data_IF_314796718246
#
_entry.id   IF_314796718246
#
_cell.length_a   1.000
_cell.length_b   1.000
_cell.length_c   1.000
_cell.angle_alpha   90.00
_cell.angle_beta   90.00
_cell.angle_gamma   90.00
#
_symmetry.space_group_name_H-M   'P 1'
#
loop_
_entity.id
_entity.type
_entity.pdbx_description
1 polymer ?
#
# COMPACT_ATOMS: atom_id res chain seq x y z
N UNK A 1 17.86 -57.68 8.53
CA UNK A 1 18.37 -56.67 9.33
C UNK A 1 18.48 -55.12 9.23
N UNK A 2 19.72 -55.68 8.30
CA UNK A 2 20.87 -54.52 7.66
C UNK A 2 20.20 -53.38 6.95
N UNK A 3 18.98 -53.38 5.82
CA UNK A 3 18.55 -53.07 5.75
C UNK A 3 17.57 -51.76 6.16
N UNK A 4 16.98 -52.37 7.46
CA UNK A 4 16.21 -51.65 8.01
C UNK A 4 16.98 -50.49 8.98
N UNK A 5 18.28 -51.02 9.87
CA UNK A 5 19.25 -50.45 10.10
C UNK A 5 19.78 -48.97 9.26
N UNK A 6 19.70 -48.82 8.07
CA UNK A 6 20.44 -48.25 6.97
C UNK A 6 19.24 -47.34 6.85
N UNK A 7 18.08 -47.74 6.38
CA UNK A 7 16.92 -47.02 6.18
C UNK A 7 16.78 -45.57 7.46
N UNK A 8 17.17 -46.32 9.11
CA UNK A 8 16.97 -45.81 10.11
C UNK A 8 18.06 -45.09 10.29
N UNK A 9 19.48 -44.83 9.86
CA UNK A 9 20.74 -44.49 9.67
C UNK A 9 20.03 -43.28 8.61
N UNK A 10 19.86 -43.03 7.14
CA UNK A 10 19.06 -42.42 6.91
C UNK A 10 18.58 -41.39 7.11
N UNK A 11 17.16 -41.69 7.87
CA UNK A 11 16.02 -40.66 8.68
C UNK A 11 16.58 -39.95 9.27
N UNK A 12 18.04 -40.23 10.17
CA UNK A 12 18.00 -40.24 10.94
C UNK A 12 19.42 -38.81 10.71
N UNK A 13 19.88 -39.06 9.63
CA UNK A 13 20.64 -37.56 8.79
C UNK A 13 19.92 -36.55 8.63
N UNK A 14 18.76 -37.14 7.48
CA UNK A 14 17.69 -36.59 7.11
C UNK A 14 17.49 -35.12 8.32
N UNK A 15 16.81 -35.93 9.42
CA UNK A 15 16.29 -35.41 10.04
C UNK A 15 17.26 -34.30 11.06
N UNK A 16 18.96 -34.36 11.22
CA UNK A 16 19.63 -33.46 11.74
C UNK A 16 19.68 -32.56 10.52
N UNK A 17 20.01 -32.51 9.42
CA UNK A 17 20.12 -31.60 8.43
C UNK A 17 18.90 -30.67 8.31
N UNK A 18 17.58 -30.64 8.35
CA UNK A 18 16.49 -29.98 9.07
C UNK A 18 16.54 -29.56 10.34
N UNK A 19 17.18 -30.04 11.08
CA UNK A 19 17.49 -29.46 12.42
C UNK A 19 18.46 -28.00 11.89
N UNK A 20 19.60 -28.60 11.04
CA UNK A 20 20.62 -27.60 10.89
C UNK A 20 19.77 -26.72 10.24
N UNK A 21 19.01 -26.56 8.66
CA UNK A 21 18.10 -25.60 8.23
C UNK A 21 17.19 -24.45 9.07
N UNK A 22 16.56 -25.48 9.81
CA UNK A 22 15.76 -24.76 11.31
C UNK A 22 16.21 -23.51 11.53
N UNK A 23 17.30 -24.38 12.32
CA UNK A 23 18.17 -22.88 13.18
C UNK A 23 18.86 -22.42 12.24
N UNK A 24 19.45 -22.33 10.99
CA UNK A 24 19.36 -21.37 9.80
C UNK A 24 18.57 -20.20 9.77
N UNK A 25 17.55 -20.86 9.68
CA UNK A 25 16.66 -19.92 9.21
C UNK A 25 15.94 -18.94 10.40
N UNK A 26 15.51 -19.85 11.37
CA UNK A 26 15.41 -19.25 12.49
C UNK A 26 16.55 -17.42 12.84
N UNK A 27 17.58 -18.25 12.90
CA UNK A 27 18.78 -16.62 12.75
C UNK A 27 18.39 -15.88 11.70
N UNK A 28 18.66 -16.32 10.58
CA UNK A 28 18.10 -15.10 9.42
C UNK A 28 16.87 -14.10 10.03
N UNK A 29 15.69 -15.18 10.15
CA UNK A 29 14.57 -14.16 10.91
C UNK A 29 14.77 -13.59 11.84
N UNK A 30 15.73 -13.96 13.05
CA UNK A 30 15.93 -12.32 14.05
C UNK A 30 16.63 -11.58 12.66
N UNK A 31 17.60 -11.60 12.15
CA UNK A 31 18.20 -10.65 11.75
C UNK A 31 17.63 -10.07 10.84
N UNK A 32 16.74 -10.20 9.87
CA UNK A 32 15.80 -9.89 9.39
C UNK A 32 14.89 -8.63 10.19
N UNK A 33 14.55 -9.00 11.87
CA UNK A 33 13.56 -8.59 12.38
C UNK A 33 14.30 -7.15 12.85
N UNK A 34 15.85 -7.48 12.87
CA UNK A 34 16.58 -6.56 13.40
C UNK A 34 16.69 -5.29 12.66
N UNK A 35 16.80 -5.25 11.08
CA UNK A 35 16.76 -4.81 10.64
C UNK A 35 15.64 -4.13 10.18
N UNK A 36 14.48 -4.56 10.38
CA UNK A 36 12.66 -3.98 10.24
C UNK A 36 12.63 -2.81 11.30
N UNK A 37 13.17 -3.00 12.84
CA UNK A 37 13.45 -2.53 13.37
C UNK A 37 14.22 -1.13 13.52
N UNK A 38 15.44 -1.11 12.66
CA UNK A 38 16.09 -0.05 12.25
C UNK A 38 15.46 0.64 11.52
N UNK A 39 15.05 0.07 10.83
CA UNK A 39 14.09 0.88 9.46
C UNK A 39 12.86 1.74 10.09
N UNK A 40 11.99 1.18 11.41
CA UNK A 40 11.08 1.45 12.03
C UNK A 40 11.39 2.90 12.64
N UNK A 41 12.77 2.99 12.84
CA UNK A 41 13.40 4.12 13.86
C UNK A 41 13.94 5.27 13.01
N UNK A 42 14.58 4.54 12.43
CA UNK A 42 14.82 5.75 10.50
C UNK A 42 13.45 6.52 10.46
N UNK A 43 12.45 5.73 10.22
CA UNK A 43 11.13 6.56 9.53
C UNK A 43 10.35 7.49 10.74
N UNK A 44 10.42 6.45 12.28
CA UNK A 44 10.00 7.73 13.38
C UNK A 44 11.10 9.31 13.34
N UNK A 45 11.90 9.05 12.88
CA UNK A 45 13.55 10.31 12.75
C UNK A 45 12.65 10.73 12.10
N UNK A 46 12.33 10.64 10.54
CA UNK A 46 11.94 11.50 9.32
C UNK A 46 10.34 11.51 9.88
N UNK A 47 9.72 11.53 10.26
CA UNK A 47 8.38 11.87 10.29
C UNK A 47 8.39 12.98 11.51
N UNK A 48 9.58 13.21 12.75
CA UNK A 48 9.33 14.30 13.24
C UNK A 48 9.83 15.72 13.00
N UNK A 49 10.30 15.60 12.42
CA UNK A 49 11.11 17.22 11.52
C UNK A 49 10.06 17.87 10.69
N UNK A 50 8.82 17.36 10.47
CA UNK A 50 8.45 18.40 9.46
C UNK A 50 7.20 18.94 9.84
N UNK A 51 7.22 19.42 11.65
CA UNK A 51 7.12 20.75 12.34
C UNK A 51 7.81 21.85 12.82
N UNK A 52 7.87 22.70 11.25
CA UNK A 52 8.60 23.61 11.09
C UNK A 52 7.92 24.98 10.83
N UNK A 53 7.71 26.18 11.87
CA UNK A 53 6.15 27.30 12.10
C UNK A 53 6.47 27.74 10.50
N UNK A 54 5.50 28.36 9.87
CA UNK A 54 5.31 28.92 8.86
C UNK A 54 4.97 30.55 9.82
N UNK A 55 6.04 31.23 9.60
CA UNK A 55 5.36 32.82 10.43
C UNK A 55 4.24 33.33 9.39
N UNK A 56 3.36 34.08 9.98
CA UNK A 56 2.53 35.15 9.92
C UNK A 56 2.47 35.96 8.84
N UNK A 57 1.95 36.22 7.49
CA UNK A 57 2.04 37.74 7.07
C UNK A 57 0.63 37.96 7.26
N UNK A 58 0.19 39.19 7.47
CA UNK A 58 -0.96 40.09 7.75
C UNK A 58 -0.66 40.98 6.52
N UNK A 59 -0.77 41.68 6.00
CA UNK A 59 -1.38 43.21 5.06
C UNK A 59 -1.92 43.29 3.84
N UNK A 60 -3.12 43.79 3.48
CA UNK A 60 -3.61 44.65 2.40
C UNK A 60 -3.87 44.36 1.22
N UNK A 61 -5.26 44.44 0.72
CA UNK A 61 -5.98 45.20 -0.05
C UNK A 61 -7.51 45.18 0.10
N UNK A 62 -7.40 46.65 0.13
CA UNK A 62 -8.62 47.10 0.57
C UNK A 62 -9.14 48.15 -0.58
N UNK A 63 -9.97 47.86 -1.43
CA UNK A 63 -10.34 48.68 -2.37
C UNK A 63 -11.38 48.50 -2.88
N UNK A 64 -13.04 48.72 -3.02
CA UNK A 64 -13.67 49.60 -3.84
C UNK A 64 -14.08 48.67 -4.87
N UNK A 65 -16.05 48.66 -4.04
CA UNK A 65 -16.98 48.96 -4.95
C UNK A 65 -18.12 49.05 -4.41
N UNK A 66 -18.46 50.23 -5.02
CA UNK A 66 -19.51 50.69 -4.11
C UNK A 66 -21.29 50.81 -4.86
N UNK A 67 -22.05 50.53 -3.53
CA UNK A 67 -23.69 50.58 -4.31
C UNK A 67 -24.86 49.57 -5.31
N UNK A 68 -25.43 48.84 -3.67
CA UNK A 68 -26.52 48.51 -4.82
C UNK A 68 -27.32 48.00 -3.25
N UNK A 69 -27.78 48.83 -2.77
CA UNK A 69 -29.12 49.46 -2.43
C UNK A 69 -30.59 47.77 -2.34
N UNK A 70 -30.90 48.08 -0.86
CA UNK A 70 -32.17 47.54 -0.36
C UNK A 70 -32.42 45.82 -0.35
N UNK A 71 -32.75 45.07 0.17
CA UNK A 71 -33.71 45.03 1.36
C UNK A 71 -33.90 44.22 3.00
N UNK A 72 -34.09 44.84 3.70
CA UNK A 72 -34.54 44.10 4.94
C UNK A 72 -34.36 42.23 5.43
N UNK A 73 -34.25 42.84 6.37
CA UNK A 73 -34.41 41.27 7.34
C UNK A 73 -33.74 40.70 8.86
N UNK A 74 -33.61 41.86 9.58
CA UNK A 74 -33.80 41.08 10.92
C UNK A 74 -32.61 40.00 11.37
N UNK A 75 -31.70 40.54 12.63
CA UNK A 75 -30.99 40.17 13.46
C UNK A 75 -31.06 40.76 14.83
N UNK A 76 -31.61 40.48 15.48
CA UNK A 76 -31.67 40.74 17.25
C UNK A 76 -29.90 40.98 17.96
N UNK A 77 -30.06 41.98 18.44
CA UNK A 77 -29.09 41.97 20.01
C UNK A 77 -27.62 41.90 20.36
N UNK A 78 -27.83 43.27 21.09
CA UNK A 78 -26.27 43.68 21.15
C UNK A 78 -25.63 42.32 22.93
N UNK A 79 -24.22 41.88 22.44
CA UNK A 79 -23.25 41.80 23.73
C UNK A 79 -23.49 41.87 25.47
N UNK A 80 -23.64 40.33 26.08
CA UNK A 80 -23.74 40.61 27.27
C UNK A 80 -21.86 40.73 27.58
N UNK A 81 -21.12 41.34 28.37
CA UNK A 81 -19.62 41.28 29.22
C UNK A 81 -19.46 39.80 29.62
N UNK A 82 -18.30 39.58 29.53
CA UNK A 82 -18.12 38.31 30.61
C UNK A 82 -17.45 38.90 32.01
N UNK A 83 -18.61 37.42 33.24
CA UNK A 83 -18.05 37.62 34.29
C UNK A 83 -17.58 36.84 34.49
N UNK A 84 -16.50 37.26 35.43
CA UNK A 84 -15.42 35.61 35.69
C UNK A 84 -15.78 35.57 36.94
N UNK A 85 -16.65 34.60 37.34
CA UNK A 85 -16.60 34.03 39.19
C UNK A 85 -16.11 32.86 39.15
N UNK A 86 -15.10 32.67 40.25
CA UNK A 86 -14.47 31.33 40.74
C UNK A 86 -15.78 31.46 42.08
N UNK A 87 -16.54 30.46 42.51
CA UNK A 87 -15.57 29.61 42.89
C UNK A 87 -16.80 28.42 43.74
N UNK A 88 -16.63 26.51 43.37
CA UNK A 88 -17.12 25.76 44.08
C UNK A 88 -16.82 24.61 43.77
N UNK A 89 -15.34 24.09 43.98
CA UNK A 89 -15.44 22.48 44.66
C UNK A 89 -15.53 22.68 46.17
N UNK A 90 -16.97 22.39 45.90
CA UNK A 90 -17.45 22.05 46.91
C UNK A 90 -17.75 20.25 47.08
N UNK A 91 -17.05 19.55 47.70
CA UNK A 91 -17.55 18.03 48.32
C UNK A 91 -17.94 17.47 47.61
N UNK A 92 -16.98 16.31 46.56
CA UNK A 92 -17.21 14.42 46.62
C UNK A 92 -15.72 14.36 47.26
N UNK A 93 -16.14 14.30 47.97
CA UNK A 93 -15.64 12.72 48.93
C UNK A 93 -16.57 11.68 48.31
N UNK A 94 -15.82 11.21 47.85
CA UNK A 94 -15.71 9.57 48.04
C UNK A 94 -14.32 8.73 47.03
N UNK A 95 -13.16 8.37 47.91
CA UNK A 95 -12.31 7.46 47.73
C UNK A 95 -13.61 5.85 46.96
N UNK A 96 -13.23 5.67 45.91
CA UNK A 96 -13.68 4.23 45.04
C UNK A 96 -12.34 4.16 44.47
N UNK A 97 -11.40 3.31 44.60
CA UNK A 97 -10.46 2.59 44.19
C UNK A 97 -11.56 1.70 42.96
N UNK A 98 -11.10 1.48 42.16
CA UNK A 98 -12.12 0.83 40.84
C UNK A 98 -10.70 -0.35 40.68
N UNK A 99 -11.32 -1.32 41.58
CA UNK A 99 -10.29 -2.35 41.36
C UNK A 99 -10.97 -3.41 40.22
N UNK A 100 -11.31 -2.90 38.83
CA UNK A 100 -11.78 -3.52 38.20
C UNK A 100 -10.78 -3.53 36.83
N UNK A 101 -9.73 -4.58 37.23
CA UNK A 101 -9.04 -5.51 36.26
C UNK A 101 -9.68 -5.46 34.99
N UNK A 102 -10.32 -5.05 34.44
CA UNK A 102 -11.05 -5.94 32.99
C UNK A 102 -9.47 -6.44 32.35
N UNK A 103 -9.71 -7.83 32.81
CA UNK A 103 -9.39 -8.93 31.56
C UNK A 103 -10.25 -8.37 30.34
N UNK A 104 -9.32 -7.74 29.87
CA UNK A 104 -9.44 -7.34 27.74
C UNK A 104 -8.98 -8.95 27.04
N UNK A 105 -9.50 -10.10 27.08
CA UNK A 105 -9.34 -10.91 26.51
C UNK A 105 -9.31 -10.59 24.62
N UNK A 106 -8.67 -10.32 24.82
CA UNK A 106 -8.68 -9.67 22.99
C UNK A 106 -9.75 -10.70 22.55
N UNK A 107 -10.84 -10.22 21.74
CA UNK A 107 -11.95 -11.28 20.94
C UNK A 107 -11.24 -11.81 19.90
N UNK A 108 -10.56 -12.50 20.00
CA UNK A 108 -10.10 -14.09 19.06
C UNK A 108 -11.07 -14.32 17.76
N UNK A 109 -13.03 -13.31 17.83
CA UNK A 109 -13.97 -13.84 16.79
C UNK A 109 -13.81 -12.36 15.88
N UNK A 110 -13.25 -11.50 16.69
CA UNK A 110 -13.36 -10.25 15.64
C UNK A 110 -12.08 -10.56 15.02
N UNK A 111 -11.10 -10.86 14.68
CA UNK A 111 -9.76 -11.52 14.10
C UNK A 111 -10.49 -12.20 12.93
N UNK A 112 -10.83 -13.42 13.02
CA UNK A 112 -11.16 -14.60 12.49
C UNK A 112 -12.83 -13.92 11.41
N UNK A 113 -13.46 -12.88 12.15
CA UNK A 113 -14.09 -12.67 10.65
C UNK A 113 -13.69 -11.61 9.73
N UNK A 114 -12.37 -10.85 10.21
CA UNK A 114 -12.02 -9.58 9.70
C UNK A 114 -11.13 -10.64 8.84
N UNK A 115 -10.25 -11.94 9.12
CA UNK A 115 -9.87 -12.67 8.29
C UNK A 115 -10.62 -13.15 7.10
N UNK A 116 -11.66 -13.63 7.42
CA UNK A 116 -12.96 -13.82 6.26
C UNK A 116 -13.48 -13.10 5.72
N UNK A 117 -13.65 -12.12 5.67
CA UNK A 117 -13.31 -10.30 5.06
C UNK A 117 -12.52 -10.65 4.02
N UNK A 118 -11.47 -9.98 4.90
CA UNK A 118 -9.95 -10.08 3.89
C UNK A 118 -9.43 -11.28 2.32
N UNK A 119 -10.22 -12.42 3.08
CA UNK A 119 -10.21 -13.77 2.04
C UNK A 119 -11.27 -13.51 1.14
N UNK A 120 -12.72 -13.04 0.78
CA UNK A 120 -13.51 -12.60 0.13
C UNK A 120 -13.15 -11.53 -0.24
N UNK A 121 -12.31 -10.48 -0.17
CA UNK A 121 -12.14 -9.37 -0.60
C UNK A 121 -11.22 -9.86 -1.59
N UNK A 122 -10.36 -10.79 -1.37
CA UNK A 122 -8.84 -11.68 -2.52
C UNK A 122 -9.96 -11.91 -3.39
N UNK A 123 -10.65 -12.62 -3.16
CA UNK A 123 -11.67 -13.55 -4.20
C UNK A 123 -12.39 -12.54 -5.20
N UNK A 124 -13.09 -11.23 -4.95
CA UNK A 124 -13.25 -10.10 -5.47
C UNK A 124 -12.33 -9.95 -6.55
N UNK A 125 -10.51 -9.13 -5.71
CA UNK A 125 -9.61 -8.81 -6.64
C UNK A 125 -9.43 -9.78 -7.99
N UNK A 126 -9.56 -10.66 -7.42
CA UNK A 126 -9.06 -12.14 -8.25
C UNK A 126 -10.02 -12.15 -9.91
N UNK A 127 -11.39 -11.95 -9.12
CA UNK A 127 -12.02 -11.75 -10.34
C UNK A 127 -11.92 -10.71 -11.21
N UNK A 128 -11.38 -9.70 -10.55
CA UNK A 128 -11.90 -8.12 -11.27
C UNK A 128 -10.32 -8.49 -11.89
N UNK A 129 -9.00 -8.70 -11.40
CA UNK A 129 -7.93 -8.88 -12.74
C UNK A 129 -8.15 -9.88 -13.77
N UNK A 130 -9.09 -10.77 -13.34
CA UNK A 130 -9.22 -11.99 -14.56
C UNK A 130 -10.31 -11.18 -15.63
N UNK A 131 -11.24 -10.14 -15.12
CA UNK A 131 -12.46 -9.49 -15.96
C UNK A 131 -11.18 -8.26 -16.96
N UNK A 132 -10.64 -8.03 -16.00
CA UNK A 132 -9.56 -6.88 -17.08
C UNK A 132 -9.00 -7.34 -17.91
N UNK A 133 -8.07 -8.67 -17.76
CA UNK A 133 -6.97 -9.44 -18.72
C UNK A 133 -8.22 -10.06 -19.56
N UNK A 134 -9.01 -10.71 -19.48
CA UNK A 134 -9.87 -11.56 -20.08
C UNK A 134 -10.52 -10.58 -21.62
N UNK A 135 -10.29 -8.85 -20.89
CA UNK A 135 -10.73 -8.14 -22.31
C UNK A 135 -9.35 -7.28 -22.89
N UNK A 136 -8.21 -7.97 -22.65
CA UNK A 136 -7.00 -7.64 -23.98
C UNK A 136 -6.63 -8.70 -24.78
N UNK A 137 -6.40 -8.16 -25.52
CA UNK A 137 -6.24 -8.66 -27.43
C UNK A 137 -5.06 -9.61 -27.26
N UNK A 138 -4.23 -10.55 -27.70
CA UNK A 138 -3.61 -11.18 -27.70
C UNK A 138 -1.99 -10.36 -27.79
N UNK A 139 -2.12 -8.79 -28.71
CA UNK A 139 -1.16 -8.67 -29.01
C UNK A 139 -1.12 -7.47 -27.58
N UNK A 140 -2.22 -6.83 -27.31
CA UNK A 140 -1.80 -6.20 -25.80
C UNK A 140 -1.35 -7.54 -24.69
N UNK A 141 -1.61 -8.48 -25.02
CA UNK A 141 -1.34 -9.30 -23.64
C UNK A 141 0.52 -9.55 -23.97
N UNK A 142 0.89 -9.62 -25.29
CA UNK A 142 1.84 -10.09 -25.38
C UNK A 142 3.11 -8.54 -25.02
N UNK A 143 2.35 -7.37 -25.77
CA UNK A 143 3.05 -6.08 -25.01
C UNK A 143 2.60 -6.00 -23.40
N UNK A 144 1.71 -6.57 -22.83
CA UNK A 144 1.77 -6.52 -21.46
C UNK A 144 3.32 -7.66 -20.88
N UNK A 145 3.48 -8.67 -21.08
CA UNK A 145 4.09 -9.73 -20.48
C UNK A 145 5.20 -8.88 -21.00
N UNK A 146 5.52 -8.40 -21.91
CA UNK A 146 7.29 -7.97 -22.23
C UNK A 146 7.52 -6.81 -21.61
N UNK A 147 6.38 -6.41 -21.45
CA UNK A 147 6.71 -4.90 -20.20
C UNK A 147 7.30 -5.01 -18.77
N UNK A 148 6.33 -6.40 -18.45
CA UNK A 148 6.52 -7.15 -17.22
C UNK A 148 7.74 -7.80 -16.86
N UNK A 149 8.28 -8.83 -18.07
CA UNK A 149 9.52 -9.22 -18.02
C UNK A 149 10.60 -8.51 -18.39
N UNK A 150 10.48 -7.32 -19.02
CA UNK A 150 11.51 -6.76 -19.25
C UNK A 150 11.69 -5.47 -17.36
N UNK A 151 10.49 -5.61 -16.69
CA UNK A 151 10.75 -4.90 -15.35
C UNK A 151 11.17 -5.71 -14.79
N UNK A 152 11.09 -6.54 -14.83
CA UNK A 152 11.52 -7.90 -13.41
C UNK A 152 13.03 -7.96 -13.75
N UNK A 153 13.33 -7.89 -14.91
CA UNK A 153 15.31 -7.88 -15.76
C UNK A 153 15.62 -6.45 -15.63
N UNK A 154 15.47 -5.63 -15.72
CA UNK A 154 15.92 -4.26 -15.94
C UNK A 154 15.76 -3.15 -15.15
N UNK A 155 14.22 -3.40 -14.18
CA UNK A 155 13.91 -2.53 -13.12
C UNK A 155 13.12 -1.73 -14.00
N UNK A 156 12.66 -1.17 -15.33
CA UNK A 156 11.74 -0.64 -16.14
C UNK A 156 11.89 -1.07 -17.95
N UNK A 157 10.57 -0.50 -18.53
CA UNK A 157 10.67 -0.54 -19.81
C UNK A 157 10.74 0.60 -20.32
N UNK A 158 11.48 0.69 -21.65
CA UNK A 158 11.93 1.94 -22.63
C UNK A 158 10.86 1.69 -24.18
N UNK A 159 9.95 2.32 -24.50
CA UNK A 159 9.40 1.97 -25.85
C UNK A 159 10.25 1.47 -27.04
N UNK A 160 11.46 2.05 -27.01
CA UNK A 160 12.66 1.71 -27.76
C UNK A 160 12.91 0.06 -27.49
N UNK A 161 13.13 -0.48 -26.31
CA UNK A 161 13.67 -1.86 -25.78
C UNK A 161 12.54 -2.84 -26.33
N UNK A 162 11.03 -2.23 -26.12
CA UNK A 162 10.14 -2.72 -26.30
C UNK A 162 9.47 -2.94 -28.03
N UNK A 163 10.04 -1.91 -28.86
CA UNK A 163 9.39 -2.09 -29.92
C UNK A 163 11.05 -2.95 -30.84
N UNK A 164 12.20 -3.03 -30.29
CA UNK A 164 13.13 -4.34 -30.48
C UNK A 164 13.11 -5.17 -30.28
N UNK A 165 12.61 -5.53 -28.91
CA UNK A 165 12.32 -7.04 -28.87
C UNK A 165 10.84 -7.51 -29.56
N UNK A 166 9.77 -7.17 -29.87
CA UNK A 166 8.36 -7.51 -30.44
C UNK A 166 8.69 -7.31 -31.76
N UNK A 167 9.74 -6.47 -32.13
CA UNK A 167 9.31 -6.09 -34.02
C UNK A 167 8.18 -5.78 -34.19
N UNK A 168 8.00 -4.10 -33.12
CA UNK A 168 7.11 -3.29 -33.52
C UNK A 168 7.36 -2.13 -33.87
N UNK A 169 7.05 -0.94 -34.35
CA UNK A 169 7.33 0.47 -34.33
C UNK A 169 6.76 0.99 -32.89
N UNK A 170 7.99 1.81 -32.49
CA UNK A 170 7.62 2.93 -31.13
C UNK A 170 6.04 3.00 -30.90
N UNK A 171 5.66 3.30 -31.79
CA UNK A 171 4.62 4.62 -32.43
C UNK A 171 3.82 3.16 -31.64
N UNK A 172 3.26 2.21 -32.73
CA UNK A 172 2.52 1.00 -32.42
C UNK A 172 2.33 0.56 -30.99
N UNK A 173 3.73 0.56 -30.04
CA UNK A 173 3.89 0.02 -28.85
C UNK A 173 3.58 0.79 -28.23
N UNK A 174 3.95 2.58 -28.14
CA UNK A 174 2.72 3.73 -27.31
C UNK A 174 1.20 3.32 -27.08
N UNK A 175 0.66 3.18 -28.52
CA UNK A 175 -0.72 2.92 -28.52
C UNK A 175 -1.32 1.30 -28.01
N UNK A 176 -0.55 0.56 -28.06
CA UNK A 176 -0.26 -0.35 -27.32
C UNK A 176 -0.54 -0.35 -25.77
N UNK A 177 0.18 0.76 -25.15
CA UNK A 177 0.66 0.88 -24.14
C UNK A 177 -0.60 2.10 -23.52
N UNK A 178 -1.33 2.79 -24.11
CA UNK A 178 -2.09 4.02 -24.03
C UNK A 178 -3.49 2.98 -23.25
N UNK A 179 -3.70 2.05 -24.54
CA UNK A 179 -4.72 0.92 -24.63
C UNK A 179 -5.36 0.37 -23.02
N UNK A 180 -3.54 -0.21 -22.90
CA UNK A 180 -3.88 -1.11 -21.49
C UNK A 180 -3.98 -0.27 -20.44
N UNK A 181 -3.82 1.21 -20.26
CA UNK A 181 -3.97 1.96 -19.56
C UNK A 181 -5.03 2.36 -19.24
N UNK A 182 -5.86 2.79 -20.46
CA UNK A 182 -7.27 2.67 -20.76
C UNK A 182 -8.24 1.95 -20.11
N UNK A 183 -7.98 0.78 -20.35
CA UNK A 183 -8.17 -0.76 -19.99
C UNK A 183 -8.20 -1.15 -18.68
N UNK A 184 -7.37 -0.18 -17.66
CA UNK A 184 -7.17 -0.51 -16.49
C UNK A 184 -6.17 -1.31 -15.83
N UNK A 185 -5.48 -1.76 -16.72
CA UNK A 185 -3.90 -2.44 -16.58
C UNK A 185 -3.35 -1.66 -16.09
N UNK A 186 -2.26 -2.24 -14.68
CA UNK A 186 -1.37 -1.40 -14.06
C UNK A 186 -0.41 -1.62 -14.66
N UNK A 187 -0.12 -0.41 -15.46
CA UNK A 187 0.88 0.18 -16.09
C UNK A 187 1.55 1.19 -16.09
N UNK A 188 2.58 1.55 -14.76
CA UNK A 188 3.00 3.13 -14.75
C UNK A 188 4.03 3.65 -15.56
N UNK A 189 2.95 4.73 -16.07
CA UNK A 189 4.48 5.93 -16.92
C UNK A 189 4.91 6.93 -16.31
N UNK A 190 6.21 7.02 -16.27
CA UNK A 190 6.80 8.09 -15.48
C UNK A 190 7.53 8.60 -16.40
N UNK A 191 8.01 9.86 -16.75
CA UNK A 191 8.57 10.44 -17.77
C UNK A 191 10.09 11.01 -16.76
N UNK A 192 11.41 11.21 -17.50
CA UNK A 192 12.35 11.34 -17.34
C UNK A 192 13.10 12.32 -17.69
N UNK A 193 13.06 13.64 -17.37
CA UNK A 193 14.03 14.77 -17.81
C UNK A 193 13.82 14.94 -19.35
N UNK A 194 12.18 15.18 -19.55
CA UNK A 194 11.06 15.54 -20.44
C UNK A 194 11.59 14.85 -21.75
N UNK A 195 12.50 13.69 -21.81
CA UNK A 195 12.81 12.90 -23.21
C UNK A 195 12.45 11.33 -22.98
N UNK A 196 13.11 11.05 -21.87
CA UNK A 196 12.48 9.66 -21.88
C UNK A 196 11.42 8.95 -21.06
N UNK A 197 10.81 8.08 -21.24
CA UNK A 197 9.41 7.91 -21.28
C UNK A 197 9.76 5.86 -20.58
N UNK A 198 9.96 6.08 -19.43
CA UNK A 198 9.83 4.49 -18.62
C UNK A 198 8.68 4.20 -18.00
N UNK A 199 8.09 2.51 -18.06
CA UNK A 199 7.19 1.48 -18.18
C UNK A 199 7.47 0.87 -17.02
N UNK A 200 6.54 0.64 -15.81
CA UNK A 200 7.12 0.18 -14.63
C UNK A 200 5.82 -0.53 -14.67
N UNK A 201 5.27 -2.11 -13.91
CA UNK A 201 4.77 -2.21 -13.23
C UNK A 201 4.62 -2.15 -11.36
N UNK A 202 3.43 -1.67 -11.16
CA UNK A 202 3.62 -1.53 -9.51
C UNK A 202 3.86 -2.89 -8.95
N UNK A 203 5.39 -2.44 -7.90
CA UNK A 203 5.60 -3.80 -7.56
C UNK A 203 4.29 -4.61 -6.38
N UNK A 204 3.31 -3.95 -5.75
CA UNK A 204 2.62 -4.39 -4.79
C UNK A 204 1.71 -4.90 -6.10
N UNK A 205 1.48 -5.16 -7.40
CA UNK A 205 0.95 -6.05 -8.33
C UNK A 205 1.51 -6.83 -8.52
N UNK A 206 2.63 -7.11 -8.80
CA UNK A 206 3.80 -8.16 -9.34
C UNK A 206 3.65 -8.82 -8.08
N UNK A 207 3.50 -8.42 -6.66
CA UNK A 207 3.27 -10.11 -5.20
C UNK A 207 2.09 -10.20 -5.67
N UNK A 208 1.15 -9.77 -5.90
CA UNK A 208 -0.27 -9.90 -5.90
C UNK A 208 -0.58 -10.95 -7.34
N UNK A 209 -0.39 -10.82 -8.23
CA UNK A 209 -0.19 -11.30 -9.63
C UNK A 209 0.97 -11.67 -10.26
N UNK A 210 1.51 -12.37 -9.91
CA UNK A 210 2.95 -13.02 -10.96
C UNK A 210 2.59 -13.39 -12.50
N UNK A 211 3.44 -13.12 -13.31
CA UNK A 211 3.10 -13.08 -14.93
C UNK A 211 2.34 -14.41 -14.70
N UNK A 212 3.32 -15.13 -14.68
CA UNK A 212 2.27 -17.11 -14.71
C UNK A 212 0.70 -17.00 -14.35
N UNK A 213 0.51 -16.49 -12.98
CA UNK A 213 -0.93 -16.58 -12.42
C UNK A 213 -1.75 -15.50 -13.65
N UNK A 214 -0.98 -14.22 -13.73
CA UNK A 214 -2.07 -13.62 -15.60
C UNK A 214 -2.28 -14.43 -15.82
N UNK A 215 -1.52 -14.92 -16.81
CA UNK A 215 -1.80 -15.96 -17.94
C UNK A 215 -2.53 -16.80 -18.03
N UNK A 216 -2.55 -17.72 -16.82
CA UNK A 216 -3.41 -18.46 -16.69
C UNK A 216 -4.90 -17.75 -16.28
N UNK A 217 -5.12 -17.33 -15.53
CA UNK A 217 -6.39 -16.45 -15.35
C UNK A 217 -6.96 -15.75 -16.43
N UNK A 218 -6.31 -15.96 -17.48
CA UNK A 218 -6.96 -15.02 -18.74
C UNK A 218 -7.46 -16.65 -19.79
N UNK A 219 -6.82 -17.73 -19.73
CA UNK A 219 -6.90 -18.69 -20.17
C UNK A 219 -8.30 -19.93 -19.68
N UNK A 220 -8.58 -19.22 -18.14
CA UNK A 220 -9.87 -20.17 -17.43
C UNK A 220 -10.71 -18.75 -17.72
#
# INVERSE_FOLDING_TARGET
MDNIKEAFQRVKEDVFLLREEMNFLKINLLETNEKINEISEILYGLLREEKVETPTDTDRIKAELKNLSTDEGVFNGLKSQNIPISIRNEGVSTDRQTDRQTDRQPKINDSIEEAAKILNSLDTLKKEIRLKFKKLTEQEILVFSTIYQLDEENGYSDYKLLSQRLKLTESSIRDYVRRLIKKGIPVEKTKINNKNIRLNITDNFKKIAPLSTILNLRNL
#
